data_IF_515711064248
#
_entry.id   IF_515711064248
#
_cell.length_a   1.000
_cell.length_b   1.000
_cell.length_c   1.000
_cell.angle_alpha   90.00
_cell.angle_beta   90.00
_cell.angle_gamma   90.00
#
_symmetry.space_group_name_H-M   'P 1'
#
loop_
_entity.id
_entity.type
_entity.pdbx_description
1 polymer ?
#
# COMPACT_ATOMS: atom_id res chain seq x y z
N UNK A 1 5.97 -21.58 14.85
CA UNK A 1 5.06 -21.01 15.94
C UNK A 1 5.09 -19.77 15.56
N UNK A 2 4.55 -19.50 14.04
CA UNK A 2 4.81 -18.15 13.81
C UNK A 2 3.32 -16.92 13.16
N UNK A 3 2.35 -17.33 13.19
CA UNK A 3 1.24 -16.65 12.42
C UNK A 3 0.18 -16.15 13.29
N UNK A 4 0.23 -17.34 13.87
CA UNK A 4 -1.75 -17.27 15.32
C UNK A 4 -0.86 -16.32 16.31
N UNK A 5 0.41 -16.49 16.74
CA UNK A 5 0.68 -15.44 18.32
C UNK A 5 0.63 -14.28 17.82
N UNK A 6 0.77 -13.54 16.18
CA UNK A 6 1.09 -12.05 15.90
C UNK A 6 -0.02 -12.03 15.98
N UNK A 7 -1.06 -12.60 15.20
CA UNK A 7 -2.50 -11.83 15.06
C UNK A 7 -3.15 -12.23 16.47
N UNK A 8 -2.93 -12.91 17.29
CA UNK A 8 -3.55 -13.11 18.92
C UNK A 8 -2.85 -11.85 19.40
N UNK A 9 -1.68 -11.62 19.61
CA UNK A 9 -1.33 -10.04 19.62
C UNK A 9 -1.84 -9.24 19.45
N UNK A 10 -1.77 -8.93 18.20
CA UNK A 10 -2.71 -7.48 17.37
C UNK A 10 -3.82 -7.13 17.82
N UNK A 11 -4.57 -8.69 18.38
CA UNK A 11 -6.34 -8.53 18.99
C UNK A 11 -6.18 -8.09 20.40
N UNK A 12 -5.28 -8.72 21.37
CA UNK A 12 -5.21 -8.08 22.52
C UNK A 12 -4.31 -6.56 22.58
N UNK A 13 -3.59 -6.60 21.75
CA UNK A 13 -3.32 -4.99 21.58
C UNK A 13 -4.81 -4.10 21.43
N UNK A 14 -5.03 -4.68 20.40
CA UNK A 14 -6.45 -3.57 20.05
C UNK A 14 -7.95 -3.47 20.52
N UNK A 15 -7.87 -4.78 21.57
CA UNK A 15 -8.95 -4.68 22.58
C UNK A 15 -8.60 -3.78 23.87
N UNK A 16 -7.51 -3.58 24.08
CA UNK A 16 -7.20 -2.90 25.39
C UNK A 16 -6.77 -1.32 24.46
N UNK A 17 -6.82 -0.85 23.37
CA UNK A 17 -7.04 0.27 22.85
C UNK A 17 -8.69 1.22 23.03
N UNK A 18 -9.55 -0.26 23.38
CA UNK A 18 -11.17 0.08 22.58
C UNK A 18 -11.60 0.03 24.07
N UNK A 19 -11.00 -0.32 25.59
CA UNK A 19 -10.91 0.09 26.57
C UNK A 19 -10.37 1.45 27.20
N UNK A 20 -9.34 1.96 26.65
CA UNK A 20 -8.72 3.05 26.79
C UNK A 20 -8.97 4.44 26.36
N UNK A 21 -10.37 4.61 25.71
CA UNK A 21 -10.32 5.63 24.84
C UNK A 21 -10.14 7.29 25.74
N UNK A 22 -9.43 7.05 26.57
CA UNK A 22 -9.28 8.23 27.62
C UNK A 22 -7.94 8.88 28.19
N UNK A 23 -7.10 7.70 28.12
CA UNK A 23 -5.05 7.51 28.10
C UNK A 23 -4.49 8.08 26.89
N UNK A 24 -4.08 9.21 27.44
CA UNK A 24 -2.86 9.73 26.58
C UNK A 24 -1.77 9.39 25.87
N UNK A 25 -1.52 8.07 25.93
CA UNK A 25 -0.66 7.12 25.61
C UNK A 25 -0.25 6.13 24.71
N UNK A 26 -1.78 5.65 24.43
CA UNK A 26 -1.36 4.23 23.51
C UNK A 26 -1.63 5.00 22.05
N UNK A 27 -1.50 4.59 20.98
CA UNK A 27 -1.31 4.16 19.58
C UNK A 27 -2.88 4.34 19.30
N UNK A 28 -3.21 4.82 18.39
CA UNK A 28 -4.39 4.35 17.56
C UNK A 28 -4.62 3.29 17.13
N UNK A 29 -5.63 2.45 16.61
CA UNK A 29 -6.24 1.16 15.85
C UNK A 29 -5.63 1.31 15.30
N UNK A 30 -5.81 2.12 14.20
CA UNK A 30 -4.49 2.48 12.74
C UNK A 30 -3.55 1.74 12.82
N UNK A 31 -2.84 3.07 13.77
CA UNK A 31 -1.69 2.81 13.70
C UNK A 31 -0.84 1.80 14.08
N UNK A 32 -1.31 0.76 14.81
CA UNK A 32 -1.12 -0.56 15.74
C UNK A 32 -1.51 -1.11 14.39
N UNK A 33 -2.46 -0.98 13.74
CA UNK A 33 -2.46 -2.28 12.77
C UNK A 33 -1.55 -1.88 11.34
N UNK A 34 -0.95 -0.46 10.97
CA UNK A 34 -0.36 -0.42 10.61
C UNK A 34 1.36 -0.93 10.68
N UNK A 35 1.65 -0.83 12.00
CA UNK A 35 2.98 -1.38 12.03
C UNK A 35 2.77 -3.00 12.63
N UNK A 36 2.09 -3.38 13.06
CA UNK A 36 1.62 -4.90 13.07
C UNK A 36 1.79 -4.86 11.11
N UNK A 37 0.65 -4.98 10.55
CA UNK A 37 1.01 -5.01 8.74
C UNK A 37 2.30 -4.71 8.96
N UNK A 38 3.20 -3.86 8.82
CA UNK A 38 4.35 -3.66 8.17
C UNK A 38 5.34 -4.78 9.13
N UNK A 39 5.42 -5.34 10.13
CA UNK A 39 6.27 -5.76 10.38
C UNK A 39 5.60 -7.96 10.03
N UNK A 40 4.53 -8.01 10.12
CA UNK A 40 3.93 -9.32 9.10
C UNK A 40 4.47 -9.00 7.62
N UNK A 41 4.78 -8.34 6.88
CA UNK A 41 4.76 -8.18 5.69
C UNK A 41 6.28 -8.39 5.26
N UNK A 42 7.35 -7.65 6.15
CA UNK A 42 8.69 -7.72 6.53
C UNK A 42 8.79 -9.78 7.06
N UNK A 43 8.27 -10.19 7.52
CA UNK A 43 8.19 -11.75 8.13
C UNK A 43 7.43 -11.85 6.93
N UNK A 44 7.31 -12.00 5.81
CA UNK A 44 6.55 -12.79 4.93
C UNK A 44 4.82 -13.32 4.94
N UNK A 45 4.33 -12.84 6.31
CA UNK A 45 2.76 -13.33 6.25
C UNK A 45 2.17 -12.50 5.61
N UNK A 46 2.40 -12.32 4.47
CA UNK A 46 1.71 -10.93 4.07
C UNK A 46 0.04 -11.13 3.52
N UNK A 47 -0.47 -12.34 3.47
CA UNK A 47 -2.12 -12.68 3.41
C UNK A 47 -2.20 -12.18 4.69
N UNK A 48 -2.01 -12.14 5.97
CA UNK A 48 -2.06 -11.56 7.40
C UNK A 48 -1.95 -9.73 7.57
N UNK A 49 -1.02 -9.77 7.20
CA UNK A 49 -0.80 -7.95 7.15
C UNK A 49 -1.95 -8.06 6.23
N UNK A 50 -2.17 -7.99 4.64
CA UNK A 50 -3.17 -7.56 3.95
C UNK A 50 -5.14 -7.23 5.03
N UNK A 51 -5.11 -8.14 5.93
CA UNK A 51 -6.32 -9.02 6.75
C UNK A 51 -6.22 -7.51 7.66
N UNK A 52 -5.44 -7.53 8.19
CA UNK A 52 -5.28 -5.82 9.43
C UNK A 52 -5.22 -5.26 9.10
N UNK A 53 -4.84 -4.43 7.22
CA UNK A 53 -5.26 -3.00 6.93
C UNK A 53 -6.24 -2.97 6.45
N UNK A 54 -6.88 -3.91 6.00
CA UNK A 54 -8.42 -4.41 5.67
C UNK A 54 -9.91 -3.82 6.61
N UNK A 55 -9.22 -5.18 7.66
CA UNK A 55 -9.97 -4.50 9.08
C UNK A 55 -9.14 -3.05 9.68
N UNK A 56 -8.22 -2.70 9.43
CA UNK A 56 -8.28 -1.58 10.02
C UNK A 56 -8.87 -0.02 9.13
N UNK A 57 -8.97 -0.79 8.02
CA UNK A 57 -9.51 0.61 7.00
C UNK A 57 -11.10 0.38 6.77
N UNK A 58 -11.70 -0.88 7.34
CA UNK A 58 -12.87 -1.05 6.93
C UNK A 58 -13.95 0.42 7.68
N UNK A 59 -14.86 0.73 7.26
CA UNK A 59 -16.13 1.94 7.80
C UNK A 59 -15.37 2.52 7.86
N UNK A 60 -14.01 3.28 8.34
CA UNK A 60 -13.26 4.98 8.22
C UNK A 60 -13.93 5.39 7.26
N UNK A 61 -14.09 7.25 7.71
CA UNK A 61 -14.35 7.60 7.08
C UNK A 61 -12.64 8.56 6.63
N UNK A 62 -13.00 8.97 4.85
CA UNK A 62 -11.76 9.78 4.85
C UNK A 62 -11.02 10.45 5.31
N UNK A 63 -10.26 10.52 5.64
CA UNK A 63 -9.34 11.06 6.50
C UNK A 63 -7.41 11.32 6.19
N UNK A 64 -6.91 12.04 6.35
CA UNK A 64 -4.93 11.91 6.25
C UNK A 64 -4.64 10.93 6.82
N UNK A 65 -5.23 10.52 8.24
CA UNK A 65 -4.35 9.49 8.85
C UNK A 65 -4.90 8.36 8.43
N UNK A 66 -5.32 7.83 7.24
CA UNK A 66 -5.73 6.47 6.43
C UNK A 66 -4.46 6.63 5.42
N UNK A 67 -3.75 7.70 4.87
CA UNK A 67 -2.96 7.63 4.28
C UNK A 67 -1.53 6.76 4.35
N UNK A 68 -0.77 6.54 5.50
CA UNK A 68 0.27 5.63 5.52
C UNK A 68 -0.52 4.07 5.37
N UNK A 69 -1.44 3.90 6.12
CA UNK A 69 -2.37 2.49 6.19
C UNK A 69 -2.48 2.35 4.22
N UNK A 70 -3.11 2.79 3.75
CA UNK A 70 -3.15 3.03 2.28
C UNK A 70 -2.05 2.36 1.51
N UNK A 71 -1.11 3.03 1.86
CA UNK A 71 0.36 2.97 1.38
C UNK A 71 1.10 1.52 1.14
N UNK A 72 0.95 1.31 2.90
CA UNK A 72 1.49 -0.24 3.21
C UNK A 72 0.63 -1.47 2.70
N UNK A 73 -0.85 -1.06 2.38
CA UNK A 73 -1.71 -1.88 1.82
C UNK A 73 -1.78 -1.94 0.01
N UNK A 74 -1.72 -0.85 -0.33
CA UNK A 74 -1.05 -1.05 -1.82
C UNK A 74 0.08 -1.28 -1.72
N UNK A 75 1.46 -1.50 -1.44
CA UNK A 75 2.61 -2.06 -1.64
C UNK A 75 2.63 -3.44 -0.99
N UNK A 76 1.89 -3.80 -0.27
CA UNK A 76 1.12 -5.36 -0.08
C UNK A 76 0.49 -5.85 -1.21
N UNK A 77 -0.20 -5.47 -1.56
CA UNK A 77 -1.38 -5.71 -3.11
C UNK A 77 -0.05 -6.27 -4.16
N UNK A 78 0.41 -4.74 -4.43
CA UNK A 78 1.45 -4.78 -5.56
C UNK A 78 2.42 -6.16 -5.18
N UNK A 79 3.01 -6.58 -4.00
CA UNK A 79 3.97 -7.96 -3.81
C UNK A 79 2.97 -9.18 -4.21
N UNK A 80 1.41 -8.88 -3.88
CA UNK A 80 0.73 -10.54 -4.38
C UNK A 80 0.27 -10.04 -6.08
N UNK A 81 0.54 -9.60 -6.56
CA UNK A 81 0.09 -9.15 -8.20
C UNK A 81 -1.38 -8.64 -8.34
N UNK A 82 -2.20 -8.43 -7.12
CA UNK A 82 -2.87 -7.26 -7.27
C UNK A 82 -3.15 -5.75 -7.53
N UNK A 83 -2.02 -5.75 -9.13
CA UNK A 83 -1.79 -4.56 -8.53
C UNK A 83 -2.91 -3.01 -8.98
N UNK A 84 -3.98 -3.55 -9.78
CA UNK A 84 -5.15 -2.79 -10.08
C UNK A 84 -5.80 -1.85 -8.53
N UNK A 85 -6.01 -3.00 -8.00
CA UNK A 85 -6.13 -2.94 -6.22
C UNK A 85 -5.63 -1.89 -5.49
N UNK A 86 -3.75 -2.29 -5.74
CA UNK A 86 -3.04 -1.49 -5.58
C UNK A 86 -2.81 0.02 -5.82
N UNK A 87 -2.97 0.02 -6.96
CA UNK A 87 -3.16 1.39 -7.77
C UNK A 87 -4.19 2.18 -6.86
N UNK A 88 -5.32 1.96 -7.30
CA UNK A 88 -6.69 2.25 -6.23
C UNK A 88 -6.12 2.81 -5.09
N UNK A 89 -5.65 2.06 -4.16
CA UNK A 89 -5.18 2.08 -2.34
C UNK A 89 -3.91 3.67 -2.71
N UNK A 90 -3.19 3.69 -3.89
CA UNK A 90 -2.39 4.78 -4.11
C UNK A 90 -2.74 6.18 -4.71
N UNK A 91 -3.95 5.98 -5.06
CA UNK A 91 -4.82 6.95 -5.56
C UNK A 91 -5.45 7.43 -4.49
N UNK A 92 -6.08 6.25 -3.63
CA UNK A 92 -7.21 7.14 -2.47
C UNK A 92 -6.63 7.76 -2.23
N UNK A 93 -4.75 7.39 -1.57
CA UNK A 93 -4.43 8.12 -0.64
C UNK A 93 -3.34 9.49 -0.88
N UNK A 94 -3.10 9.36 -2.33
CA UNK A 94 -3.17 11.21 -2.96
C UNK A 94 -4.50 11.73 -2.49
N UNK A 95 -5.49 11.51 -2.93
CA UNK A 95 -7.06 12.02 -2.58
C UNK A 95 -7.19 12.94 -1.11
N UNK A 96 -6.33 11.72 -0.12
CA UNK A 96 -6.26 12.46 1.23
C UNK A 96 -5.31 12.74 1.63
N UNK A 97 -4.47 13.39 0.95
CA UNK A 97 -3.17 14.27 1.12
C UNK A 97 -3.89 15.73 1.06
N UNK A 98 -3.52 16.70 2.08
CA UNK A 98 -4.64 17.67 2.15
C UNK A 98 -3.70 19.01 1.52
N UNK A 99 -4.14 20.07 0.69
CA UNK A 99 -3.59 20.63 0.10
C UNK A 99 -2.42 21.51 0.83
N UNK A 100 -1.18 21.75 0.48
CA UNK A 100 0.17 22.08 0.84
C UNK A 100 1.07 21.38 1.75
N UNK A 101 0.50 19.88 1.74
CA UNK A 101 1.56 19.24 2.22
C UNK A 101 2.12 18.37 1.39
N UNK A 102 3.27 19.43 0.24
CA UNK A 102 4.05 18.75 -0.03
C UNK A 102 4.88 17.44 0.07
N UNK A 103 5.43 17.39 1.48
CA UNK A 103 5.96 16.53 1.88
C UNK A 103 5.36 15.37 1.84
N UNK A 104 4.46 14.99 1.80
CA UNK A 104 3.10 14.08 2.00
C UNK A 104 2.23 13.50 1.08
N UNK A 105 2.62 14.68 -0.01
CA UNK A 105 2.38 14.89 -1.17
C UNK A 105 3.23 14.03 -2.06
N UNK A 106 4.74 13.81 -1.51
CA UNK A 106 6.04 13.96 -2.81
C UNK A 106 6.19 12.40 -2.08
N UNK A 107 5.88 12.31 -0.70
CA UNK A 107 5.74 10.20 -0.40
C UNK A 107 5.00 9.43 -0.80
N UNK A 108 3.73 9.93 -0.86
CA UNK A 108 2.71 9.14 -1.74
C UNK A 108 3.16 8.87 -3.45
N UNK A 109 3.57 10.15 -3.86
CA UNK A 109 4.01 10.18 -5.23
C UNK A 109 5.07 9.22 -5.21
N UNK A 110 6.05 9.07 -4.41
CA UNK A 110 7.50 8.44 -4.80
C UNK A 110 6.90 6.45 -4.76
N UNK A 111 5.52 6.49 -3.49
CA UNK A 111 5.80 4.99 -3.44
C UNK A 111 4.39 4.61 -4.82
N UNK A 112 3.53 5.66 -5.13
CA UNK A 112 2.79 5.34 -6.70
C UNK A 112 4.14 4.89 -7.73
N UNK A 113 4.93 5.51 -7.92
CA UNK A 113 6.01 5.51 -8.65
C UNK A 113 6.60 3.95 -8.74
N UNK A 114 6.91 4.19 -7.97
CA UNK A 114 7.35 2.39 -7.73
C UNK A 114 6.67 1.84 -7.95
N UNK A 115 5.55 1.99 -8.22
CA UNK A 115 4.28 0.61 -8.75
C UNK A 115 4.47 0.55 -10.02
N UNK A 116 4.68 1.63 -10.45
CA UNK A 116 4.66 1.92 -12.53
C UNK A 116 5.44 1.62 -13.14
N UNK A 117 6.83 1.76 -12.31
CA UNK A 117 8.30 1.31 -12.69
C UNK A 117 8.39 -0.09 -13.46
N UNK A 118 7.80 -0.94 -12.70
CA UNK A 118 8.16 -2.23 -13.73
C UNK A 118 7.18 -2.33 -15.05
N UNK A 119 6.45 -1.24 -14.83
CA UNK A 119 5.09 -1.33 -15.98
C UNK A 119 6.11 -0.42 -17.47
N UNK A 120 6.58 0.37 -16.92
CA UNK A 120 7.92 1.26 -17.69
C UNK A 120 9.18 0.21 -18.55
N UNK A 121 9.44 -0.28 -17.67
CA UNK A 121 10.03 -1.66 -18.51
C UNK A 121 9.46 -2.49 -19.00
N UNK A 122 8.41 -2.97 -18.54
CA UNK A 122 7.76 -3.65 -19.43
C UNK A 122 6.92 -3.22 -20.67
N UNK A 123 6.63 -1.73 -21.26
CA UNK A 123 6.34 -1.55 -22.57
C UNK A 123 7.67 -1.23 -23.22
N UNK A 124 8.38 -0.79 -23.06
CA UNK A 124 10.01 -0.81 -23.18
C UNK A 124 10.20 -1.94 -24.47
N UNK A 125 9.63 -3.29 -23.61
CA UNK A 125 10.16 -4.62 -23.82
C UNK A 125 9.15 -4.81 -25.14
N UNK A 126 8.26 -4.30 -25.39
CA UNK A 126 6.89 -4.42 -25.67
C UNK A 126 7.09 -3.85 -27.15
N UNK A 127 7.40 -2.55 -27.67
CA UNK A 127 7.72 -2.10 -28.79
C UNK A 127 7.93 -2.83 -29.99
N UNK A 128 6.62 -3.72 -30.52
CA UNK A 128 7.23 -4.42 -31.96
C UNK A 128 7.95 -3.78 -33.10
N UNK A 129 8.94 -3.88 -33.50
CA UNK A 129 9.26 -3.19 -34.49
C UNK A 129 8.66 -3.00 -36.03
N UNK A 130 7.62 -1.58 -35.89
CA UNK A 130 7.73 -1.14 -37.17
C UNK A 130 8.27 -0.61 -38.12
N UNK A 131 9.34 -1.20 -38.27
CA UNK A 131 10.18 -0.98 -39.69
C UNK A 131 9.60 -2.12 -40.70
N UNK A 132 8.78 -1.35 -41.11
CA UNK A 132 8.06 -1.21 -42.57
C UNK A 132 9.13 -2.26 -43.47
N UNK A 133 7.87 -3.49 -44.39
CA UNK A 133 9.00 -3.78 -45.70
C UNK A 133 8.70 -3.16 -46.79
N UNK A 134 9.36 -2.33 -47.70
CA UNK A 134 9.76 -2.02 -48.66
C UNK A 134 10.51 -0.34 -48.76
N UNK A 135 11.83 -0.82 -48.95
CA UNK A 135 12.18 0.55 -50.54
C UNK A 135 13.68 -0.39 -50.68
N UNK A 136 13.09 -0.83 -51.93
CA UNK A 136 14.21 -1.17 -53.11
C UNK A 136 15.07 -0.23 -53.34
N UNK A 137 16.09 0.25 -53.29
CA UNK A 137 16.85 0.97 -54.41
C UNK A 137 18.00 0.14 -54.62
N UNK A 138 18.10 -0.16 -55.77
CA UNK A 138 19.12 -0.55 -56.66
C UNK A 138 20.25 -0.26 -57.18
N UNK A 139 21.38 -0.42 -57.36
CA UNK A 139 22.64 -0.56 -57.79
C UNK A 139 23.35 -1.54 -57.90
#
# INVERSE_FOLDING_TARGET
>A
MSSVTLLTWYAVAASVVESTEGSADVPGRLELAQSAASYLGSAGHRTTALGVLEEALAGRANSVELVPALLSRGWLRMHAGDTDEALRDFERARHLVPPGDELLLGRTLARHALVLLPYSRASSSLSPSRANPGLSVSR
#
